data_IF_656888799067
#
_entry.id   IF_656888799067
#
_cell.length_a   1.000
_cell.length_b   1.000
_cell.length_c   1.000
_cell.angle_alpha   90.00
_cell.angle_beta   90.00
_cell.angle_gamma   90.00
#
_symmetry.space_group_name_H-M   'P 1'
#
loop_
_entity.id
_entity.type
_entity.pdbx_description
1 polymer ?
#
# COMPACT_ATOMS: atom_id res chain seq x y z
N UNK A 1 5.05 -10.20 11.00
CA UNK A 1 4.77 -11.16 9.51
C UNK A 1 4.18 -10.74 8.63
N UNK A 2 3.80 -10.93 7.71
CA UNK A 2 3.58 -10.17 6.55
C UNK A 2 1.70 -11.21 6.46
N UNK A 3 1.03 -10.14 6.02
CA UNK A 3 -0.70 -10.67 6.59
C UNK A 3 -0.69 -11.90 5.34
N UNK A 4 -1.51 -12.89 6.04
CA UNK A 4 -1.89 -14.49 4.98
C UNK A 4 -2.34 -14.38 4.35
N UNK A 5 -2.62 -13.21 3.73
CA UNK A 5 -3.01 -12.93 2.10
C UNK A 5 -2.20 -12.36 1.38
N UNK A 6 -0.93 -12.27 1.87
CA UNK A 6 -0.24 -11.74 0.73
C UNK A 6 0.78 -13.17 0.26
N UNK A 7 0.71 -12.92 -1.12
CA UNK A 7 1.32 -13.95 -1.98
C UNK A 7 2.54 -13.35 -2.99
N UNK A 8 3.22 -12.71 -2.65
CA UNK A 8 4.19 -12.03 -3.24
C UNK A 8 5.25 -12.38 -2.72
N UNK A 9 6.74 -12.36 -3.40
CA UNK A 9 7.97 -12.86 -2.97
C UNK A 9 8.03 -12.46 -1.78
N UNK A 10 8.18 -13.80 -0.52
CA UNK A 10 8.77 -13.15 0.81
C UNK A 10 9.98 -12.99 1.13
N UNK A 11 10.47 -11.73 1.66
CA UNK A 11 12.05 -11.39 1.95
C UNK A 11 12.52 -12.68 2.58
N UNK A 12 14.14 -13.06 2.13
CA UNK A 12 14.78 -14.19 2.94
C UNK A 12 14.59 -13.94 4.35
N UNK A 13 15.32 -12.41 3.97
CA UNK A 13 15.07 -12.30 5.86
C UNK A 13 13.84 -11.99 6.74
N UNK A 14 12.58 -12.01 6.03
CA UNK A 14 11.37 -12.26 6.66
C UNK A 14 10.70 -10.42 7.37
N UNK A 15 11.24 -9.93 7.37
CA UNK A 15 11.28 -8.15 7.97
C UNK A 15 10.45 -7.34 7.04
N UNK A 16 9.46 -7.22 7.23
CA UNK A 16 8.18 -6.60 6.62
C UNK A 16 7.91 -5.45 7.25
N UNK A 17 8.17 -4.07 7.74
CA UNK A 17 7.55 -2.95 7.42
C UNK A 17 6.17 -2.80 7.34
N UNK A 18 5.03 -2.11 7.83
CA UNK A 18 4.16 -1.58 7.95
C UNK A 18 3.84 -0.18 8.29
N UNK A 19 3.49 1.17 7.40
CA UNK A 19 3.06 2.30 7.92
C UNK A 19 1.29 2.43 7.03
N UNK A 20 0.68 2.85 8.26
CA UNK A 20 -0.65 3.21 8.45
C UNK A 20 -1.05 4.04 8.74
N UNK A 21 -1.56 5.33 7.57
CA UNK A 21 -2.27 6.31 7.95
C UNK A 21 -3.47 5.92 8.26
N UNK A 22 -4.05 6.74 9.73
CA UNK A 22 -5.35 6.57 10.33
C UNK A 22 -6.45 7.73 9.64
N UNK A 23 -7.20 7.58 9.50
CA UNK A 23 -8.19 8.66 9.02
C UNK A 23 -9.28 9.05 10.02
N UNK A 24 -8.98 9.81 10.43
CA UNK A 24 -10.30 10.49 11.59
C UNK A 24 -11.68 10.87 10.95
N UNK A 25 -12.23 10.62 9.79
CA UNK A 25 -13.41 11.58 9.48
C UNK A 25 -14.63 10.36 9.87
N UNK A 26 -14.96 10.36 10.82
CA UNK A 26 -16.10 9.67 12.32
C UNK A 26 -17.36 9.24 11.58
N UNK A 27 -17.09 9.75 9.91
CA UNK A 27 -18.59 8.96 9.33
C UNK A 27 -18.50 8.24 8.70
N UNK A 28 -18.00 7.80 7.62
CA UNK A 28 -17.63 7.07 6.66
C UNK A 28 -16.52 6.33 6.48
N UNK A 29 -16.08 4.98 6.73
CA UNK A 29 -15.39 4.29 6.26
C UNK A 29 -14.85 4.64 4.76
N UNK A 30 -13.59 3.95 4.66
CA UNK A 30 -12.79 4.02 2.66
C UNK A 30 -13.37 2.61 2.33
N UNK A 31 -14.23 2.72 1.12
CA UNK A 31 -14.22 1.95 0.11
C UNK A 31 -13.14 0.57 0.39
N UNK A 32 -13.19 -0.55 0.54
CA UNK A 32 -12.27 -1.60 0.58
C UNK A 32 -11.42 -1.27 -0.70
N UNK A 33 -10.07 -0.94 -0.82
CA UNK A 33 -9.26 -1.22 -2.21
C UNK A 33 -7.77 -2.31 -1.42
N UNK A 34 -7.40 -3.01 -1.92
CA UNK A 34 -6.49 -3.34 -1.97
C UNK A 34 -5.14 -3.75 -3.54
N UNK A 35 -4.23 -3.33 -3.48
CA UNK A 35 -3.38 -3.85 -4.36
C UNK A 35 -1.97 -4.35 -3.93
N UNK A 36 -1.89 -5.33 -4.59
CA UNK A 36 -0.58 -6.02 -4.37
C UNK A 36 0.32 -6.35 -5.32
N UNK A 37 1.78 -6.29 -4.94
CA UNK A 37 3.00 -6.72 -6.38
C UNK A 37 3.35 -7.72 -6.18
N UNK A 38 3.48 -8.84 -7.56
CA UNK A 38 3.93 -10.05 -7.69
C UNK A 38 5.11 -10.29 -8.01
N UNK A 39 5.84 -11.49 -7.46
CA UNK A 39 6.90 -11.75 -7.73
C UNK A 39 7.84 -11.54 -8.94
N UNK A 40 7.16 -11.09 -9.99
CA UNK A 40 7.68 -10.58 -11.30
C UNK A 40 7.91 -8.67 -11.32
N UNK A 41 7.51 -7.84 -9.97
CA UNK A 41 7.28 -6.88 -9.80
C UNK A 41 5.94 -6.56 -10.53
N UNK A 42 4.98 -6.61 -11.28
CA UNK A 42 3.85 -6.39 -11.56
C UNK A 42 2.92 -6.02 -10.22
N UNK A 43 2.07 -5.14 -10.46
CA UNK A 43 1.15 -4.77 -9.39
C UNK A 43 -0.83 -5.29 -9.86
N UNK A 44 -0.88 -5.67 -8.89
CA UNK A 44 -2.31 -6.05 -9.12
C UNK A 44 -3.07 -5.72 -8.07
N UNK A 45 -4.33 -5.30 -8.63
CA UNK A 45 -5.67 -4.85 -7.66
C UNK A 45 -6.38 -5.94 -7.31
N UNK A 46 -6.50 -6.30 -6.28
CA UNK A 46 -7.33 -7.74 -5.88
C UNK A 46 -8.70 -7.36 -5.10
N UNK A 47 -9.07 -6.17 -5.06
CA UNK A 47 -10.04 -5.77 -4.48
C UNK A 47 -10.45 -4.57 -4.55
N UNK A 48 -11.58 -3.45 -4.85
CA UNK A 48 -11.57 -1.61 -5.48
C UNK A 48 -11.22 -1.90 -6.78
N UNK A 49 -11.39 -0.73 -7.72
CA UNK A 49 -11.15 -0.32 -8.72
C UNK A 49 -9.95 0.10 -9.34
N UNK A 50 -9.63 -0.52 -10.21
CA UNK A 50 -8.49 -0.37 -11.00
C UNK A 50 -7.66 0.57 -11.62
N UNK A 51 -8.27 1.78 -11.71
CA UNK A 51 -8.27 2.81 -12.24
C UNK A 51 -7.13 3.54 -11.02
N UNK A 52 -7.64 3.35 -9.79
CA UNK A 52 -7.03 4.04 -8.86
C UNK A 52 -5.84 3.97 -9.02
N UNK A 53 -5.36 2.41 -8.96
CA UNK A 53 -3.73 2.21 -8.55
C UNK A 53 -3.27 2.54 -10.10
N UNK A 54 -3.69 3.31 -11.63
CA UNK A 54 -3.08 3.40 -12.42
C UNK A 54 -2.77 5.00 -12.21
N UNK A 55 -3.75 5.09 -11.59
CA UNK A 55 -4.10 7.33 -11.43
C UNK A 55 -2.92 7.64 -9.90
N UNK A 56 -2.60 6.71 -9.01
CA UNK A 56 -1.36 7.23 -7.85
C UNK A 56 0.03 7.21 -8.70
N UNK A 57 0.40 6.89 -9.79
CA UNK A 57 1.85 7.38 -10.28
C UNK A 57 2.62 6.95 -9.13
N UNK A 58 3.06 5.59 -9.04
CA UNK A 58 3.83 4.68 -8.22
C UNK A 58 5.56 5.93 -8.37
N UNK A 59 6.35 6.10 -7.08
CA UNK A 59 7.71 6.48 -7.36
C UNK A 59 8.44 5.19 -7.39
N UNK A 60 9.75 5.27 -8.09
CA UNK A 60 10.17 4.31 -8.52
C UNK A 60 10.70 3.77 -7.12
N UNK A 61 11.14 4.26 -6.26
CA UNK A 61 11.12 3.89 -4.84
C UNK A 61 10.18 2.42 -4.17
N UNK A 62 8.71 2.42 -5.02
CA UNK A 62 7.77 1.15 -4.93
C UNK A 62 8.62 0.14 -5.53
N UNK A 63 9.65 -0.13 -5.81
CA UNK A 63 10.32 -1.41 -5.78
C UNK A 63 10.63 -2.51 -4.78
N UNK A 64 10.72 -1.70 -3.67
CA UNK A 64 10.69 -2.14 -2.43
C UNK A 64 9.07 -2.57 -1.46
N UNK A 65 8.34 -2.14 -2.21
CA UNK A 65 6.84 -1.98 -1.55
C UNK A 65 5.81 -3.45 -2.20
N UNK A 66 5.53 -3.77 -1.29
CA UNK A 66 4.29 -5.15 -1.38
C UNK A 66 3.02 -4.84 -1.63
N UNK A 67 2.23 -4.11 -1.03
CA UNK A 67 1.00 -3.93 -1.07
C UNK A 67 0.20 -2.40 -0.66
N UNK A 68 -1.39 -2.25 -1.08
CA UNK A 68 -1.30 -1.12 -0.66
C UNK A 68 -2.65 -1.62 -0.30
N UNK A 69 -3.10 -0.76 0.78
CA UNK A 69 -4.66 -1.41 1.67
C UNK A 69 -5.20 0.05 1.73
N UNK A 70 -6.81 0.10 1.69
CA UNK A 70 -7.54 0.82 2.35
C UNK A 70 -8.57 0.02 2.75
N UNK A 71 -8.88 0.00 3.75
CA UNK A 71 -9.58 -0.25 5.09
C UNK A 71 -10.28 -0.11 5.82
N UNK A 72 -11.84 -0.11 6.09
CA UNK A 72 -12.12 1.16 7.51
C UNK A 72 -11.68 2.55 7.43
N UNK A 73 -11.01 2.64 8.59
CA UNK A 73 -10.36 3.78 8.96
C UNK A 73 -8.72 3.68 8.76
N UNK A 74 -8.23 2.78 7.75
CA UNK A 74 -6.83 2.82 7.80
C UNK A 74 -6.14 2.71 6.27
N UNK A 75 -5.33 3.61 6.24
CA UNK A 75 -4.37 3.15 5.05
C UNK A 75 -2.94 2.98 5.23
N UNK A 76 -2.65 1.38 4.63
CA UNK A 76 -1.40 0.49 4.81
C UNK A 76 -0.72 0.57 3.54
N UNK A 77 0.70 1.29 3.99
CA UNK A 77 1.51 0.36 2.38
C UNK A 77 3.08 -0.42 3.39
N UNK A 78 2.73 -1.33 2.89
CA UNK A 78 3.55 -2.59 3.49
C UNK A 78 4.44 -2.94 2.53
N UNK A 79 6.59 -2.90 2.71
CA UNK A 79 7.32 -2.37 2.08
C UNK A 79 8.33 -3.80 2.87
N UNK A 80 9.85 -4.19 2.32
CA UNK A 80 10.37 -4.68 2.34
C UNK A 80 11.76 -3.63 3.24
N UNK A 81 12.02 -4.33 4.45
CA UNK A 81 13.08 -3.11 5.72
C UNK A 81 14.98 -2.69 4.67
N UNK A 82 14.75 -2.71 4.00
CA UNK A 82 15.34 -1.77 2.95
C UNK A 82 15.01 -0.26 3.00
N UNK A 83 13.41 -0.21 2.64
CA UNK A 83 12.77 0.98 2.56
C UNK A 83 13.84 2.07 4.41
N UNK A 84 14.33 3.13 3.96
CA UNK A 84 14.60 4.18 5.30
C UNK A 84 13.66 5.24 5.32
N UNK A 85 14.00 5.80 6.15
CA UNK A 85 12.92 6.66 6.93
C UNK A 85 13.26 7.92 5.37
N UNK A 86 13.68 7.81 4.61
CA UNK A 86 13.89 9.03 3.78
C UNK A 86 12.62 8.94 2.67
N UNK A 87 12.19 7.40 2.64
CA UNK A 87 10.77 6.92 1.90
C UNK A 87 9.65 7.36 2.46
N UNK A 88 9.45 7.78 4.22
CA UNK A 88 8.12 7.78 4.52
C UNK A 88 7.81 9.11 3.54
N UNK A 89 8.29 10.27 3.28
CA UNK A 89 7.31 11.47 2.92
C UNK A 89 6.63 10.67 1.17
N UNK A 90 7.44 10.30 0.38
CA UNK A 90 6.74 9.23 -0.69
C UNK A 90 5.85 8.53 -0.24
N UNK A 91 6.07 8.22 1.30
CA UNK A 91 4.70 6.64 1.16
C UNK A 91 3.16 7.75 1.55
N UNK A 92 3.82 8.78 2.28
CA UNK A 92 2.43 9.75 2.62
C UNK A 92 2.18 10.33 1.99
N UNK A 93 2.91 11.01 0.66
CA UNK A 93 2.07 10.97 -0.36
C UNK A 93 0.98 10.14 -1.06
N UNK A 94 1.49 8.57 -1.44
CA UNK A 94 0.81 8.02 -2.06
C UNK A 94 -0.26 7.70 -1.50
N UNK A 95 0.06 7.27 0.04
CA UNK A 95 -1.51 7.20 0.73
C UNK A 95 -2.31 8.47 0.75
N UNK A 96 -1.71 9.91 0.83
CA UNK A 96 -2.81 10.97 0.42
C UNK A 96 -3.53 10.48 -0.69
N UNK A 97 -2.77 10.47 -2.08
CA UNK A 97 -3.62 10.18 -3.22
C UNK A 97 -4.87 8.99 -3.02
N UNK A 98 -4.30 7.79 -2.15
CA UNK A 98 -5.21 6.92 -2.45
C UNK A 98 -6.04 7.21 -1.68
N UNK A 99 -6.54 8.42 -0.55
CA UNK A 99 -7.64 8.61 0.40
C UNK A 99 -8.28 9.72 -0.54
N UNK A 100 -7.50 10.82 -1.53
CA UNK A 100 -7.82 11.32 -2.34
C UNK A 100 -9.34 10.62 -3.81
N UNK A 101 -8.57 9.58 -3.92
CA UNK A 101 -9.47 8.69 -5.00
C UNK A 101 -10.44 7.60 -4.06
N UNK A 102 -10.45 7.71 -3.19
CA UNK A 102 -11.27 6.88 -2.11
C UNK A 102 -12.31 7.39 -1.73
N UNK A 103 -12.34 8.89 -1.86
CA UNK A 103 -13.56 9.72 -1.39
C UNK A 103 -14.68 10.04 -2.37
#
# INVERSE_FOLDING_TARGET
PPPDWYRGERPQAGLLACYSLMITDEGKGLPYFRAERLSDGEWVVRKGDKAILSALVLPDSSSTWLALEARANALSLWWQEEGGIDDLPLQLDVLGKLRQKLA
#
